data_IF_599647748680
#
_entry.id   IF_599647748680
#
_cell.length_a   1.000
_cell.length_b   1.000
_cell.length_c   1.000
_cell.angle_alpha   90.00
_cell.angle_beta   90.00
_cell.angle_gamma   90.00
#
_symmetry.space_group_name_H-M   'P 1'
#
loop_
_entity.id
_entity.type
_entity.pdbx_description
1 polymer ?
#
# COMPACT_ATOMS: atom_id res chain seq x y z
N UNK A 1 14.03 -15.61 5.87
CA UNK A 1 14.36 -14.90 7.53
C UNK A 1 13.58 -14.21 7.89
N UNK A 2 12.69 -14.89 9.72
CA UNK A 2 11.54 -14.41 10.14
C UNK A 2 11.71 -14.56 11.29
N UNK A 3 12.87 -13.52 11.60
CA UNK A 3 12.88 -13.46 13.46
C UNK A 3 11.64 -12.84 14.25
N UNK A 4 11.29 -13.54 15.45
CA UNK A 4 10.37 -13.38 16.35
C UNK A 4 10.73 -11.72 16.82
N UNK A 5 9.49 -11.11 16.51
CA UNK A 5 9.61 -9.48 17.09
C UNK A 5 9.83 -9.22 18.25
N UNK A 6 10.94 -8.30 18.25
CA UNK A 6 11.13 -7.78 19.55
C UNK A 6 10.90 -6.12 19.52
N UNK A 7 9.87 -5.87 20.69
CA UNK A 7 9.90 -4.50 20.29
C UNK A 7 10.47 -3.57 21.65
N UNK A 8 11.06 -2.49 21.53
CA UNK A 8 12.04 -2.27 22.71
C UNK A 8 11.38 -0.63 22.99
N UNK A 9 11.17 -0.45 24.28
CA UNK A 9 10.10 0.57 24.27
C UNK A 9 11.07 1.70 25.20
N UNK A 10 12.07 1.94 24.50
CA UNK A 10 12.96 3.33 25.25
C UNK A 10 13.03 4.20 26.35
N UNK A 11 11.56 4.71 26.81
CA UNK A 11 11.20 6.13 27.01
C UNK A 11 10.09 5.29 28.33
N UNK A 12 9.79 4.16 28.38
CA UNK A 12 9.01 3.36 29.54
C UNK A 12 9.77 3.56 30.99
N UNK A 13 11.21 3.69 30.75
CA UNK A 13 11.72 3.43 32.08
C UNK A 13 12.05 4.93 32.11
N UNK A 14 12.43 5.81 31.81
CA UNK A 14 12.38 7.30 31.39
C UNK A 14 11.13 8.14 31.93
N UNK A 15 10.41 7.93 31.76
CA UNK A 15 8.92 8.42 32.05
C UNK A 15 8.49 8.04 33.30
N UNK A 16 8.55 8.37 34.36
CA UNK A 16 7.95 7.36 35.65
C UNK A 16 6.12 8.00 35.97
N UNK A 17 6.14 8.79 34.76
CA UNK A 17 4.49 9.31 35.14
C UNK A 17 3.16 8.52 34.33
N UNK A 18 2.73 8.12 35.22
CA UNK A 18 1.62 7.13 34.91
C UNK A 18 0.04 8.03 34.31
N UNK A 19 0.52 9.26 33.67
CA UNK A 19 -0.85 10.26 33.20
C UNK A 19 -1.23 9.63 31.96
N UNK A 20 -2.00 9.56 31.77
CA UNK A 20 -2.89 9.07 30.15
C UNK A 20 -2.32 9.72 29.36
N UNK A 21 -1.83 10.98 29.58
CA UNK A 21 -1.37 12.03 28.87
C UNK A 21 -0.48 11.84 27.97
N UNK A 22 0.49 11.19 28.49
CA UNK A 22 2.13 10.65 28.03
C UNK A 22 2.17 9.33 27.79
N UNK A 23 0.83 8.76 27.52
CA UNK A 23 0.76 7.05 27.49
C UNK A 23 1.62 7.20 25.45
N UNK A 24 0.96 7.84 25.00
CA UNK A 24 1.71 8.35 23.29
C UNK A 24 2.97 7.98 22.99
N UNK A 25 3.70 9.08 24.80
CA UNK A 25 5.33 9.28 23.84
C UNK A 25 5.78 7.97 25.00
N UNK A 26 5.28 7.95 25.97
CA UNK A 26 6.12 6.66 26.91
C UNK A 26 6.04 5.45 26.49
N UNK A 27 4.88 4.85 25.89
CA UNK A 27 4.61 3.86 25.18
C UNK A 27 5.19 3.70 23.49
N UNK A 28 6.05 4.61 23.28
CA UNK A 28 6.57 4.73 22.21
C UNK A 28 7.68 3.23 21.92
N UNK A 29 7.15 2.37 20.46
CA UNK A 29 7.86 1.16 20.47
C UNK A 29 8.40 1.21 19.50
N UNK A 30 9.43 0.67 18.96
CA UNK A 30 10.16 0.64 17.50
C UNK A 30 10.81 -0.92 17.85
N UNK A 31 10.40 -1.38 16.42
CA UNK A 31 11.18 -2.81 16.28
C UNK A 31 12.14 -3.04 15.22
N UNK A 32 13.82 -3.32 15.50
CA UNK A 32 14.56 -3.71 13.99
C UNK A 32 14.65 -4.58 13.09
N UNK A 33 14.13 -5.87 13.81
CA UNK A 33 14.07 -6.52 12.88
C UNK A 33 12.75 -7.08 11.92
N UNK A 34 13.54 -6.84 10.59
CA UNK A 34 12.80 -6.84 9.47
C UNK A 34 12.63 -8.83 8.97
N UNK A 35 11.58 -9.43 8.69
CA UNK A 35 10.97 -10.55 8.07
C UNK A 35 11.65 -10.09 6.86
N UNK A 36 12.53 -11.27 6.23
CA UNK A 36 12.51 -11.28 4.79
C UNK A 36 12.51 -12.25 4.32
N UNK A 37 12.19 -12.43 3.08
CA UNK A 37 12.06 -13.75 2.11
C UNK A 37 13.00 -13.64 0.67
N UNK A 38 13.55 -14.19 0.53
CA UNK A 38 14.48 -14.39 -0.86
C UNK A 38 13.84 -16.25 -1.98
N UNK A 39 13.24 -15.53 -3.06
CA UNK A 39 13.14 -16.95 -3.72
C UNK A 39 13.96 -16.72 -5.36
N UNK A 40 14.60 -17.78 -5.64
CA UNK A 40 15.21 -17.39 -7.12
C UNK A 40 15.16 -18.71 -7.54
N UNK A 41 14.47 -18.28 -8.66
CA UNK A 41 14.22 -19.68 -9.75
C UNK A 41 14.47 -19.61 -10.64
N UNK A 42 15.24 -20.64 -11.10
CA UNK A 42 15.98 -20.64 -12.55
C UNK A 42 15.71 -21.68 -13.46
N UNK A 43 15.09 -21.58 -14.40
CA UNK A 43 14.84 -22.47 -15.79
C UNK A 43 15.11 -22.32 -16.52
N UNK A 44 15.49 -23.50 -17.37
CA UNK A 44 16.71 -23.80 -18.50
C UNK A 44 15.91 -24.92 -19.33
N UNK A 45 15.70 -24.47 -20.50
CA UNK A 45 14.90 -24.96 -21.81
C UNK A 45 15.51 -25.00 -23.10
N UNK A 46 16.17 -26.17 -23.61
CA UNK A 46 17.20 -26.12 -24.80
C UNK A 46 16.08 -27.25 -25.59
N UNK A 47 15.46 -26.89 -27.19
CA UNK A 47 15.12 -27.65 -27.88
C UNK A 47 16.28 -27.37 -29.41
N UNK A 48 16.18 -28.30 -30.17
CA UNK A 48 17.59 -28.34 -31.01
C UNK A 48 16.56 -29.13 -32.38
N UNK A 49 15.79 -28.70 -33.60
CA UNK A 49 15.32 -28.95 -34.57
C UNK A 49 16.61 -29.42 -35.96
N UNK A 50 16.69 -30.64 -36.33
CA UNK A 50 17.36 -30.27 -37.36
C UNK A 50 16.65 -31.22 -38.22
N UNK A 51 16.20 -30.86 -39.74
CA UNK A 51 15.71 -31.56 -40.71
C UNK A 51 16.55 -32.28 -41.47
N UNK A 52 16.06 -33.75 -41.66
CA UNK A 52 16.79 -34.82 -42.13
C UNK A 52 17.05 -34.19 -43.92
N UNK A 53 17.89 -34.21 -44.70
CA UNK A 53 18.41 -34.44 -45.65
C UNK A 53 17.71 -35.15 -46.50
N UNK A 54 16.93 -35.18 -47.52
CA UNK A 54 16.89 -36.06 -48.13
C UNK A 54 17.09 -36.21 -50.12
N UNK A 55 18.75 -35.59 -49.80
CA UNK A 55 19.09 -35.39 -51.27
C UNK A 55 20.22 -36.48 -50.99
N UNK A 56 20.80 -36.76 -52.28
CA UNK A 56 21.76 -37.39 -52.46
C UNK A 56 23.06 -36.56 -52.24
N UNK A 57 23.30 -34.88 -52.38
CA UNK A 57 23.70 -34.18 -52.11
C UNK A 57 24.31 -34.09 -50.69
N UNK A 58 25.43 -34.62 -50.12
CA UNK A 58 26.05 -34.51 -48.85
C UNK A 58 26.05 -32.89 -48.26
N UNK A 59 24.95 -32.49 -48.14
CA UNK A 59 24.83 -31.29 -47.21
C UNK A 59 23.85 -31.29 -45.85
N UNK A 60 24.49 -30.51 -44.88
CA UNK A 60 24.21 -30.54 -43.55
C UNK A 60 22.76 -29.71 -43.36
N UNK A 61 21.92 -29.65 -43.11
CA UNK A 61 21.08 -28.57 -43.41
C UNK A 61 21.14 -27.90 -41.79
N UNK A 62 21.07 -26.67 -41.63
CA UNK A 62 20.96 -26.09 -40.37
C UNK A 62 20.27 -26.44 -39.70
N UNK A 63 20.97 -26.35 -38.30
CA UNK A 63 19.87 -26.56 -37.18
C UNK A 63 19.00 -25.26 -36.61
N UNK A 64 18.07 -25.41 -36.76
CA UNK A 64 17.14 -24.29 -35.27
C UNK A 64 17.07 -24.86 -34.02
N UNK A 65 17.46 -23.52 -33.39
CA UNK A 65 17.28 -23.69 -32.02
C UNK A 65 15.80 -23.08 -31.45
N UNK A 66 15.85 -23.84 -30.01
CA UNK A 66 14.71 -22.76 -29.20
C UNK A 66 15.31 -22.53 -27.61
N UNK A 67 15.32 -21.75 -27.31
CA UNK A 67 16.13 -21.45 -25.86
C UNK A 67 15.08 -20.71 -25.10
N UNK A 68 14.96 -21.31 -23.69
CA UNK A 68 14.73 -20.45 -22.39
C UNK A 68 15.17 -20.72 -21.64
N UNK A 69 15.70 -19.81 -21.12
CA UNK A 69 16.51 -19.46 -19.88
C UNK A 69 16.56 -18.43 -19.19
N UNK A 70 15.60 -18.39 -17.94
CA UNK A 70 15.06 -17.79 -17.26
C UNK A 70 15.65 -17.58 -15.59
N UNK A 71 15.18 -16.71 -15.09
CA UNK A 71 16.02 -16.38 -14.16
C UNK A 71 14.87 -15.06 -13.32
N UNK A 72 14.04 -16.01 -12.26
CA UNK A 72 13.01 -15.17 -11.64
C UNK A 72 13.31 -14.95 -9.94
N UNK A 73 13.38 -14.06 -9.38
CA UNK A 73 13.85 -13.64 -8.37
C UNK A 73 12.59 -12.90 -7.80
N UNK A 74 12.32 -13.35 -6.46
CA UNK A 74 11.20 -12.74 -5.66
C UNK A 74 11.59 -12.27 -3.81
N UNK A 75 11.24 -11.06 -3.79
CA UNK A 75 12.01 -10.67 -2.47
C UNK A 75 10.45 -10.21 -1.82
N UNK A 76 10.82 -10.52 -0.57
CA UNK A 76 9.34 -10.16 0.20
C UNK A 76 10.01 -9.62 1.42
N UNK A 77 9.44 -8.54 1.65
CA UNK A 77 10.23 -7.76 3.32
C UNK A 77 8.83 -7.71 4.11
N UNK A 78 8.42 -7.78 5.22
CA UNK A 78 7.65 -7.48 6.25
C UNK A 78 8.31 -6.99 7.18
N UNK A 79 7.93 -5.57 7.55
CA UNK A 79 8.63 -4.64 8.89
C UNK A 79 7.84 -4.31 9.71
N UNK A 80 7.23 -4.25 10.70
CA UNK A 80 6.31 -4.01 12.08
C UNK A 80 7.27 -3.11 12.51
N UNK A 81 7.42 -1.97 12.03
CA UNK A 81 8.25 -0.86 12.87
C UNK A 81 7.65 -0.43 14.07
N UNK A 82 6.49 -0.35 14.25
CA UNK A 82 5.77 0.26 15.46
C UNK A 82 4.90 -1.14 15.57
N UNK A 83 4.13 -1.20 16.63
CA UNK A 83 2.86 -1.83 17.05
C UNK A 83 1.84 -1.14 16.01
N UNK A 84 1.81 0.21 15.76
CA UNK A 84 0.73 0.86 14.97
C UNK A 84 1.70 1.11 13.87
N UNK A 85 2.81 0.60 12.93
CA UNK A 85 3.40 1.36 11.87
C UNK A 85 3.71 0.02 11.23
N UNK A 86 3.16 -0.72 10.23
CA UNK A 86 3.97 -1.37 9.36
C UNK A 86 4.13 -0.99 8.02
N UNK A 87 5.48 -1.65 7.30
CA UNK A 87 5.75 -1.87 5.77
C UNK A 87 5.93 -2.94 5.21
N UNK A 88 5.28 -3.46 4.06
CA UNK A 88 4.75 -4.66 3.65
C UNK A 88 5.89 -4.21 2.32
N UNK A 89 6.85 -4.94 1.85
CA UNK A 89 7.44 -4.57 0.58
C UNK A 89 7.58 -6.05 -0.68
N UNK A 90 7.21 -6.09 -1.39
CA UNK A 90 7.32 -7.14 -2.41
C UNK A 90 7.87 -6.81 -4.08
N UNK A 91 8.81 -7.62 -3.95
CA UNK A 91 9.00 -7.49 -5.10
C UNK A 91 9.81 -8.57 -5.94
N UNK A 92 9.48 -8.15 -7.64
CA UNK A 92 9.59 -9.50 -8.69
C UNK A 92 10.39 -8.61 -9.85
N UNK A 93 11.89 -9.80 -9.78
CA UNK A 93 12.42 -9.39 -11.05
C UNK A 93 12.45 -10.40 -11.97
N UNK A 94 12.04 -10.07 -13.21
CA UNK A 94 12.13 -11.25 -14.09
C UNK A 94 13.20 -11.09 -15.56
N UNK A 95 14.01 -11.84 -15.30
CA UNK A 95 15.27 -12.15 -15.89
C UNK A 95 15.50 -13.30 -16.87
N UNK A 96 16.11 -13.05 -18.09
CA UNK A 96 16.71 -14.14 -19.10
C UNK A 96 17.93 -13.82 -18.95
N UNK A 97 18.28 -14.99 -19.29
CA UNK A 97 20.11 -15.82 -19.65
C UNK A 97 20.18 -15.31 -20.79
N UNK A 98 21.16 -14.16 -21.30
CA UNK A 98 21.38 -14.57 -22.87
C UNK A 98 22.35 -15.37 -23.00
N UNK A 99 22.09 -16.41 -24.15
CA UNK A 99 22.76 -17.65 -24.27
C UNK A 99 23.53 -17.33 -25.80
N UNK A 100 24.64 -17.26 -25.87
CA UNK A 100 25.45 -17.74 -27.38
C UNK A 100 24.37 -18.57 -28.42
N UNK A 101 24.75 -17.89 -29.48
CA UNK A 101 23.95 -18.91 -31.06
C UNK A 101 25.02 -20.23 -30.90
N UNK A 102 23.85 -21.12 -31.07
CA UNK A 102 24.22 -22.53 -31.79
C UNK A 102 23.99 -23.68 -29.94
N UNK A 103 24.50 -24.52 -30.15
CA UNK A 103 24.79 -25.43 -29.37
C UNK A 103 26.03 -25.03 -28.44
N UNK A 104 26.33 -25.08 -26.75
CA UNK A 104 26.79 -25.08 -25.82
C UNK A 104 28.28 -26.09 -26.20
N UNK A 105 28.64 -26.13 -27.12
CA UNK A 105 29.97 -27.04 -27.15
C UNK A 105 31.45 -26.40 -26.53
N UNK A 106 31.16 -25.28 -26.90
CA UNK A 106 33.09 -24.77 -26.62
C UNK A 106 33.03 -24.05 -24.97
N UNK A 107 34.22 -24.22 -25.00
CA UNK A 107 34.20 -23.89 -23.26
C UNK A 107 33.92 -21.99 -22.84
N UNK A 108 34.35 -21.14 -23.93
CA UNK A 108 34.20 -20.09 -24.10
C UNK A 108 32.66 -19.66 -23.96
N UNK A 109 31.67 -20.57 -24.95
CA UNK A 109 30.62 -20.32 -24.59
C UNK A 109 29.48 -20.59 -23.58
N UNK A 110 30.40 -21.85 -22.64
CA UNK A 110 29.26 -22.38 -21.32
C UNK A 110 30.00 -20.80 -20.70
N UNK A 111 31.72 -20.56 -20.23
CA UNK A 111 32.02 -19.76 -19.77
C UNK A 111 30.83 -18.27 -19.78
N UNK A 112 30.77 -17.71 -21.06
CA UNK A 112 29.73 -16.54 -21.19
C UNK A 112 28.08 -17.17 -20.60
N UNK A 113 27.73 -18.17 -20.58
CA UNK A 113 26.27 -18.17 -19.95
C UNK A 113 26.56 -18.50 -18.39
N UNK A 114 27.75 -19.00 -18.27
CA UNK A 114 28.01 -18.58 -16.55
C UNK A 114 27.94 -17.77 -15.92
N UNK A 115 28.94 -16.40 -16.54
CA UNK A 115 29.02 -15.37 -16.52
C UNK A 115 27.63 -14.20 -16.37
N UNK A 116 26.73 -14.89 -17.33
CA UNK A 116 25.58 -14.04 -17.55
C UNK A 116 24.71 -14.78 -16.37
N UNK A 117 24.50 -15.56 -16.44
CA UNK A 117 23.56 -16.26 -14.89
C UNK A 117 24.16 -15.46 -13.40
N UNK A 118 25.93 -15.70 -13.29
CA UNK A 118 26.24 -15.05 -11.81
C UNK A 118 25.62 -13.48 -11.83
N UNK A 119 25.62 -12.81 -13.28
CA UNK A 119 25.24 -11.45 -13.71
C UNK A 119 23.68 -11.51 -13.43
N UNK A 120 22.77 -12.77 -12.83
CA UNK A 120 21.10 -12.30 -12.81
C UNK A 120 20.58 -12.47 -14.15
N UNK A 121 21.29 -12.57 -15.40
CA UNK A 121 20.21 -11.75 -16.67
C UNK A 121 20.74 -10.77 -16.68
N UNK A 122 19.87 -10.67 -17.63
CA UNK A 122 18.86 -9.12 -18.42
C UNK A 122 17.54 -9.42 -18.20
N UNK A 123 17.44 -8.24 -17.01
CA UNK A 123 15.94 -8.24 -16.84
C UNK A 123 14.61 -7.76 -17.70
N UNK A 124 13.87 -8.38 -17.85
CA UNK A 124 12.90 -8.11 -19.20
C UNK A 124 11.58 -7.80 -18.11
N UNK A 125 11.46 -7.61 -16.89
CA UNK A 125 10.52 -7.24 -15.85
C UNK A 125 10.78 -6.89 -14.80
N UNK A 126 10.53 -6.17 -14.06
CA UNK A 126 10.89 -5.38 -12.88
C UNK A 126 9.04 -4.79 -12.24
N UNK A 127 8.83 -5.94 -10.99
CA UNK A 127 7.81 -4.33 -10.31
C UNK A 127 8.06 -4.55 -9.07
N UNK A 128 7.44 -3.98 -8.26
CA UNK A 128 7.22 -4.13 -7.03
C UNK A 128 5.90 -2.91 -6.04
N UNK A 129 5.34 -3.60 -5.20
CA UNK A 129 4.56 -3.43 -4.63
C UNK A 129 4.87 -3.10 -3.26
N UNK A 130 4.79 -1.25 -2.51
CA UNK A 130 5.32 -1.21 -1.19
C UNK A 130 4.00 -0.45 -0.53
N UNK A 131 3.46 -1.41 0.43
CA UNK A 131 2.64 -0.65 1.73
C UNK A 131 2.59 -0.39 2.76
N UNK A 132 2.72 0.85 3.53
CA UNK A 132 3.04 1.49 4.67
C UNK A 132 1.63 2.01 5.43
N UNK A 133 1.21 1.09 6.17
CA UNK A 133 -0.04 1.09 7.02
C UNK A 133 0.19 1.57 8.38
N UNK A 134 -0.54 2.65 8.75
CA UNK A 134 -0.48 3.18 9.72
C UNK A 134 -1.62 3.09 10.58
N UNK A 135 -2.03 2.40 12.16
CA UNK A 135 -3.21 2.65 12.58
C UNK A 135 -2.63 3.36 13.82
N UNK A 136 -3.26 4.48 13.84
CA UNK A 136 -3.47 5.96 15.20
C UNK A 136 -3.54 4.92 16.33
N UNK A 137 -2.88 5.06 17.51
CA UNK A 137 -3.29 4.10 18.81
C UNK A 137 -4.11 5.25 19.34
N UNK A 138 -5.54 5.85 19.18
CA UNK A 138 -6.19 6.54 19.47
C UNK A 138 -7.00 6.16 21.08
N UNK A 139 -6.75 4.63 21.38
CA UNK A 139 -7.20 4.23 22.65
C UNK A 139 -6.30 4.70 23.81
N UNK A 140 -5.18 5.29 22.93
CA UNK A 140 -3.49 5.88 24.55
C UNK A 140 -4.36 7.24 24.72
N UNK A 141 -5.10 7.66 23.97
CA UNK A 141 -5.41 9.47 24.02
C UNK A 141 -7.07 9.58 24.73
N UNK A 142 -7.07 9.75 25.65
CA UNK A 142 -8.17 10.13 26.52
C UNK A 142 -9.64 10.56 25.74
N UNK A 143 -9.30 11.90 24.97
CA UNK A 143 -10.46 12.38 24.21
C UNK A 143 -10.36 11.65 22.91
N UNK A 144 -10.00 10.34 22.50
CA UNK A 144 -9.98 9.84 21.13
C UNK A 144 -10.12 8.61 21.33
N UNK A 145 -9.96 7.79 22.07
CA UNK A 145 -10.72 6.29 22.22
C UNK A 145 -11.91 6.08 21.71
N UNK A 146 -12.90 6.73 21.40
CA UNK A 146 -13.93 6.87 20.66
C UNK A 146 -13.76 6.63 19.31
N UNK A 147 -12.64 6.62 18.67
CA UNK A 147 -12.32 6.57 17.52
C UNK A 147 -11.60 5.52 16.63
N UNK A 148 -11.48 5.51 15.55
CA UNK A 148 -10.15 4.31 15.08
C UNK A 148 -9.65 5.27 13.96
N UNK A 149 -8.57 5.39 13.65
CA UNK A 149 -8.04 6.04 12.66
C UNK A 149 -6.87 5.10 12.01
N UNK A 150 -7.20 4.65 10.68
CA UNK A 150 -6.02 3.60 9.90
C UNK A 150 -6.19 4.71 8.48
N UNK A 151 -4.40 4.74 8.54
CA UNK A 151 -4.20 5.41 7.19
C UNK A 151 -3.17 3.88 6.45
N UNK A 152 -3.23 3.85 5.19
CA UNK A 152 -2.51 3.15 4.22
C UNK A 152 -1.96 4.18 2.85
N UNK A 153 -1.12 3.90 3.00
CA UNK A 153 -0.05 4.23 1.64
C UNK A 153 0.15 3.00 0.67
N UNK A 154 -0.29 2.51 -0.43
CA UNK A 154 0.76 1.62 -1.14
C UNK A 154 1.40 2.14 -2.73
N UNK A 155 2.48 2.34 -2.49
CA UNK A 155 3.48 2.40 -3.58
C UNK A 155 3.65 1.55 -5.12
N UNK A 156 3.48 1.22 -6.05
CA UNK A 156 3.12 0.58 -7.03
C UNK A 156 4.68 1.00 -8.51
N UNK A 157 4.92 0.09 -8.82
CA UNK A 157 5.76 0.77 -9.98
C UNK A 157 6.50 -1.09 -10.91
N UNK A 158 5.90 -0.79 -11.95
CA UNK A 158 6.84 -1.50 -12.74
C UNK A 158 7.12 -1.30 -14.32
N UNK A 159 8.60 -1.95 -14.46
CA UNK A 159 9.76 -1.23 -15.32
C UNK A 159 9.06 -2.85 -16.21
N UNK A 160 9.31 -2.20 -17.69
CA UNK A 160 9.08 -3.33 -18.97
C UNK A 160 10.37 -2.97 -20.11
N UNK A 161 10.98 -4.19 -20.23
CA UNK A 161 11.88 -4.01 -21.44
C UNK A 161 11.33 -3.91 -22.46
N UNK A 162 11.74 -3.06 -23.63
CA UNK A 162 11.17 -3.24 -24.84
C UNK A 162 12.31 -4.36 -25.59
N UNK A 163 11.65 -4.77 -26.78
CA UNK A 163 11.46 -6.03 -27.35
C UNK A 163 13.00 -5.40 -27.84
N UNK A 164 14.01 -6.50 -27.95
CA UNK A 164 15.63 -6.41 -28.20
C UNK A 164 15.39 -6.24 -30.22
N UNK A 165 14.55 -6.07 -30.86
CA UNK A 165 14.31 -5.22 -31.87
C UNK A 165 14.08 -4.29 -32.24
N UNK A 166 13.52 -3.51 -31.26
CA UNK A 166 13.06 -1.84 -31.02
C UNK A 166 13.26 -1.83 -29.77
N UNK A 167 14.92 -1.60 -29.50
CA UNK A 167 15.11 -1.19 -28.40
C UNK A 167 15.11 0.52 -28.48
N UNK A 168 15.46 1.33 -29.51
CA UNK A 168 15.50 2.53 -29.92
C UNK A 168 13.93 3.06 -29.39
N UNK A 169 12.97 2.32 -29.55
CA UNK A 169 11.62 2.48 -28.80
C UNK A 169 11.81 2.94 -27.57
N UNK A 170 12.55 2.51 -26.49
CA UNK A 170 12.66 2.91 -24.95
C UNK A 170 11.68 1.76 -24.32
N UNK A 171 12.17 1.60 -23.21
CA UNK A 171 11.40 0.69 -22.13
C UNK A 171 10.10 1.02 -21.38
N UNK A 172 9.41 0.97 -20.73
CA UNK A 172 7.80 1.55 -20.24
C UNK A 172 8.19 1.09 -18.94
N UNK A 173 7.58 2.55 -18.41
CA UNK A 173 7.47 2.16 -16.64
C UNK A 173 6.12 3.12 -16.50
N UNK A 174 5.76 2.04 -15.20
CA UNK A 174 4.48 2.59 -14.87
C UNK A 174 4.71 3.20 -13.52
N UNK A 175 4.02 3.70 -12.78
CA UNK A 175 3.86 3.91 -11.88
C UNK A 175 2.70 4.19 -10.99
N UNK A 176 2.41 3.86 -9.80
CA UNK A 176 1.03 3.88 -9.26
C UNK A 176 0.85 3.97 -7.65
N UNK A 177 0.15 5.32 -7.20
CA UNK A 177 0.04 5.05 -5.66
C UNK A 177 -1.52 5.18 -5.13
N UNK A 178 -1.63 4.65 -3.96
CA UNK A 178 -2.90 4.01 -3.46
C UNK A 178 -3.01 4.80 -2.07
N UNK A 179 -3.64 5.72 -1.70
CA UNK A 179 -4.17 6.16 -0.43
C UNK A 179 -5.26 5.97 0.05
N UNK A 180 -5.49 4.88 0.81
CA UNK A 180 -6.22 4.88 2.29
C UNK A 180 -6.25 5.38 3.36
N UNK A 181 -7.48 6.11 3.59
CA UNK A 181 -7.72 6.47 4.97
C UNK A 181 -9.07 6.07 5.59
N UNK A 182 -9.36 5.33 6.56
CA UNK A 182 -10.52 5.31 7.04
C UNK A 182 -10.62 5.78 8.76
N UNK A 183 -11.80 6.26 9.02
CA UNK A 183 -11.74 7.02 10.01
C UNK A 183 -13.80 6.36 10.59
N UNK A 184 -13.13 5.80 11.72
CA UNK A 184 -14.43 5.02 12.18
C UNK A 184 -14.51 6.10 13.87
N UNK A 185 -16.20 6.42 13.95
CA UNK A 185 -16.23 7.24 14.87
C UNK A 185 -17.14 6.63 15.63
N UNK A 186 -17.43 6.38 16.69
CA UNK A 186 -18.56 5.15 17.59
C UNK A 186 -18.92 6.63 18.71
N UNK A 187 -19.85 7.56 18.37
CA UNK A 187 -20.37 8.22 19.08
C UNK A 187 -21.28 7.45 20.51
N UNK A 188 -21.56 6.43 20.86
CA UNK A 188 -21.71 5.40 21.90
C UNK A 188 -21.21 5.53 22.80
N UNK A 189 -19.67 5.07 22.55
CA UNK A 189 -18.74 5.45 23.55
C UNK A 189 -18.22 6.49 23.49
N UNK A 190 -18.62 7.58 22.98
CA UNK A 190 -18.59 9.92 23.05
C UNK A 190 -19.36 9.80 24.19
N UNK A 191 -20.58 9.36 23.94
CA UNK A 191 -21.49 10.09 24.95
C UNK A 191 -21.72 8.76 25.95
N UNK A 192 -21.34 7.85 25.98
CA UNK A 192 -21.04 7.33 27.18
C UNK A 192 -20.60 7.84 28.39
N UNK A 193 -18.94 8.36 27.87
CA UNK A 193 -18.12 9.18 29.03
C UNK A 193 -18.84 10.31 29.34
N UNK A 194 -19.60 10.84 29.80
CA UNK A 194 -20.29 11.63 30.28
C UNK A 194 -21.26 10.97 31.27
N UNK A 195 -21.37 11.21 32.45
CA UNK A 195 -22.05 10.20 33.74
C UNK A 195 -23.71 10.71 33.57
N UNK A 196 -23.99 12.06 33.11
CA UNK A 196 -25.08 12.58 32.68
C UNK A 196 -25.95 12.09 31.48
N UNK A 197 -25.00 11.36 30.28
CA UNK A 197 -25.46 10.75 29.56
C UNK A 197 -25.75 9.53 29.07
N UNK A 198 -24.78 8.52 29.98
CA UNK A 198 -25.06 7.43 30.87
C UNK A 198 -26.15 7.12 31.33
N UNK A 199 -26.89 7.89 31.85
CA UNK A 199 -28.34 8.26 32.74
C UNK A 199 -29.20 8.01 31.64
N UNK A 200 -28.73 8.89 30.47
CA UNK A 200 -30.04 8.45 29.28
C UNK A 200 -30.18 7.51 28.57
N UNK A 201 -29.25 6.95 28.50
CA UNK A 201 -28.64 5.32 27.71
C UNK A 201 -28.74 4.04 28.88
N UNK A 202 -28.92 3.86 29.61
CA UNK A 202 -29.31 3.34 30.95
C UNK A 202 -30.44 3.01 31.48
N UNK A 203 -31.45 2.35 30.36
CA UNK A 203 -32.55 2.21 31.35
C UNK A 203 -31.81 0.56 31.76
N UNK A 204 -31.68 0.85 33.45
CA UNK A 204 -32.16 -0.35 34.16
C UNK A 204 -33.18 -1.02 33.86
N UNK A 205 -33.02 -2.35 32.72
CA UNK A 205 -34.63 -3.00 32.46
C UNK A 205 -35.14 -2.75 34.38
N UNK A 206 -36.15 -2.05 34.45
CA UNK A 206 -37.07 -2.38 35.54
C UNK A 206 -36.70 -3.74 35.95
N UNK A 207 -35.73 -3.76 37.30
CA UNK A 207 -35.68 -5.03 37.83
C UNK A 207 -36.80 -5.44 37.70
N UNK A 208 -37.34 -6.99 37.37
CA UNK A 208 -38.68 -7.74 37.69
C UNK A 208 -38.72 -7.35 39.23
N UNK A 209 -39.81 -6.43 39.41
CA UNK A 209 -40.34 -6.13 40.98
C UNK A 209 -40.74 -7.93 41.22
N UNK A 210 -39.45 -8.68 41.83
CA UNK A 210 -39.69 -9.16 43.06
C UNK A 210 -40.58 -8.58 44.29
N UNK A 211 -41.96 -9.29 43.68
CA UNK A 211 -42.98 -9.07 44.82
C UNK A 211 -42.46 -8.83 46.43
N UNK A 212 -41.78 -8.33 46.66
CA UNK A 212 -41.57 -8.27 48.10
C UNK A 212 -42.81 -8.86 49.06
N UNK A 213 -42.23 -10.22 49.23
CA UNK A 213 -43.14 -10.82 50.31
C UNK A 213 -43.30 -9.59 51.84
N UNK A 214 -44.65 -9.62 51.89
CA UNK A 214 -44.83 -8.90 53.18
C UNK A 214 -44.07 -8.88 54.31
N UNK A 215 -43.71 -7.89 54.88
CA UNK A 215 -43.47 -7.61 56.31
C UNK A 215 -43.65 -6.82 56.93
N UNK A 216 -44.40 -5.95 57.70
CA UNK A 216 -44.66 -5.27 58.34
C UNK A 216 -43.24 -4.62 59.44
N UNK A 217 -42.56 -3.50 59.25
CA UNK A 217 -42.31 -2.69 60.39
C UNK A 217 -41.40 -1.29 59.97
N UNK A 218 -41.87 -0.46 60.53
CA UNK A 218 -41.44 0.96 60.36
C UNK A 218 -39.76 0.84 60.77
N UNK A 219 -39.32 1.76 59.87
CA UNK A 219 -38.26 2.27 59.74
C UNK A 219 -37.70 2.94 58.83
N UNK A 220 -37.89 4.19 58.94
CA UNK A 220 -37.29 5.61 57.74
C UNK A 220 -35.46 5.77 58.00
N UNK A 221 -35.32 5.05 57.14
CA UNK A 221 -33.92 4.74 57.05
C UNK A 221 -33.29 5.27 55.83
N UNK A 222 -32.93 6.46 55.65
CA UNK A 222 -32.16 7.51 54.69
C UNK A 222 -31.16 6.43 54.41
N UNK A 223 -31.19 5.48 53.14
CA UNK A 223 -30.83 4.79 51.89
C UNK A 223 -29.62 5.85 51.59
N UNK A 224 -28.27 5.22 51.57
CA UNK A 224 -26.92 5.59 51.61
C UNK A 224 -27.16 6.14 50.05
N UNK A 225 -26.67 7.17 49.98
CA UNK A 225 -26.57 7.43 48.48
C UNK A 225 -25.42 7.47 47.75
N UNK A 226 -25.86 6.47 46.97
CA UNK A 226 -24.32 5.88 46.42
C UNK A 226 -23.88 6.72 45.47
N UNK A 227 -22.09 7.09 45.46
CA UNK A 227 -22.00 8.09 45.33
C UNK A 227 -21.66 7.73 43.07
N UNK A 228 -22.02 6.59 42.99
CA UNK A 228 -22.31 5.80 41.33
C UNK A 228 -24.09 6.47 40.78
N UNK A 229 -24.72 6.45 41.96
CA UNK A 229 -26.03 6.52 41.21
C UNK A 229 -26.48 7.60 39.91
N UNK A 230 -26.75 6.83 38.79
CA UNK A 230 -26.87 7.91 37.78
C UNK A 230 -28.13 8.72 38.09
N UNK A 231 -27.98 9.90 37.63
CA UNK A 231 -29.26 10.65 37.20
C UNK A 231 -30.82 10.20 36.81
N UNK A 232 -31.52 10.80 37.91
CA UNK A 232 -33.16 10.33 37.19
C UNK A 232 -33.29 11.48 36.23
N UNK A 233 -33.43 11.25 34.67
CA UNK A 233 -33.87 12.16 34.14
C UNK A 233 -35.31 11.51 33.56
N UNK A 234 -36.17 13.17 33.49
CA UNK A 234 -37.71 12.90 33.54
C UNK A 234 -37.69 12.40 32.02
N UNK A 235 -38.83 11.95 31.92
CA UNK A 235 -39.34 11.35 29.80
C UNK A 235 -38.76 12.41 29.07
N UNK A 236 -39.54 13.42 29.57
CA UNK A 236 -39.23 14.61 28.65
C UNK A 236 -37.98 15.17 28.27
N UNK A 237 -36.71 15.60 28.98
CA UNK A 237 -35.68 16.14 28.71
C UNK A 237 -35.08 14.67 28.29
N UNK A 238 -35.36 13.39 29.10
CA UNK A 238 -34.63 12.19 27.73
C UNK A 238 -34.60 11.91 26.61
N UNK A 239 -35.92 12.20 26.24
CA UNK A 239 -36.27 12.36 24.73
C UNK A 239 -35.86 13.22 24.02
N UNK A 240 -35.29 14.89 24.44
CA UNK A 240 -34.41 15.51 23.62
C UNK A 240 -33.30 14.60 23.52
N UNK A 241 -33.11 14.51 24.61
CA UNK A 241 -31.29 14.03 25.06
C UNK A 241 -31.15 12.79 24.00
N UNK A 242 -31.85 12.09 23.93
CA UNK A 242 -31.71 10.89 22.75
C UNK A 242 -31.74 11.34 21.26
N UNK A 243 -32.74 12.51 20.86
CA UNK A 243 -32.87 12.74 20.18
C UNK A 243 -31.55 13.83 19.39
N UNK A 244 -30.76 14.27 20.49
CA UNK A 244 -29.47 15.12 19.99
C UNK A 244 -28.25 14.29 20.40
N UNK A 245 -28.67 13.27 20.69
CA UNK A 245 -27.53 12.27 21.21
C UNK A 245 -27.49 11.20 19.55
N UNK A 246 -28.54 11.22 18.46
CA UNK A 246 -29.36 10.01 17.80
C UNK A 246 -28.12 9.62 17.22
N UNK A 247 -27.17 10.17 16.56
CA UNK A 247 -25.86 10.16 15.91
C UNK A 247 -25.18 8.68 16.37
N UNK A 248 -24.86 7.79 15.92
CA UNK A 248 -24.33 6.34 16.65
C UNK A 248 -22.42 6.01 16.01
N UNK A 249 -22.52 6.05 15.45
CA UNK A 249 -21.37 5.92 14.46
C UNK A 249 -21.61 6.63 13.07
N UNK A 250 -20.36 6.81 12.75
CA UNK A 250 -19.85 7.45 11.37
C UNK A 250 -18.89 6.49 10.90
N UNK A 251 -18.86 6.28 9.77
CA UNK A 251 -17.48 5.43 9.10
C UNK A 251 -17.19 6.13 7.78
N UNK A 252 -15.89 6.98 8.21
CA UNK A 252 -15.25 8.16 6.65
C UNK A 252 -14.08 7.02 5.93
N UNK A 253 -14.16 6.85 4.64
CA UNK A 253 -13.42 6.15 3.73
C UNK A 253 -12.66 6.86 2.42
N UNK A 254 -11.92 7.34 2.70
CA UNK A 254 -10.88 8.31 1.58
C UNK A 254 -10.39 7.25 1.00
N UNK A 255 -10.68 7.15 -0.76
CA UNK A 255 -9.35 6.63 -1.21
C UNK A 255 -9.00 7.33 -2.00
N UNK A 256 -7.29 8.07 -2.47
CA UNK A 256 -6.93 8.04 -3.93
C UNK A 256 -6.34 6.83 -4.74
N UNK A 257 -6.63 6.84 -5.78
CA UNK A 257 -5.41 5.99 -7.02
C UNK A 257 -5.19 6.85 -7.72
N UNK A 258 -3.89 6.86 -8.22
CA UNK A 258 -2.69 8.02 -8.70
C UNK A 258 -2.24 6.80 -9.52
N UNK A 259 -1.99 6.86 -11.06
CA UNK A 259 -0.93 6.95 -11.64
C UNK A 259 -0.98 6.93 -12.70
N UNK A 260 1.00 6.55 -13.05
CA UNK A 260 1.43 7.19 -14.68
C UNK A 260 2.30 6.10 -15.19
N UNK A 261 1.86 5.67 -16.52
CA UNK A 261 2.79 5.09 -17.79
C UNK A 261 3.25 6.43 -18.40
N UNK A 262 4.47 5.87 -18.59
CA UNK A 262 5.82 6.74 -19.22
C UNK A 262 6.20 5.37 -19.87
N UNK A 263 6.07 5.43 -21.16
CA UNK A 263 6.63 4.97 -22.40
C UNK A 263 7.68 5.52 -23.02
N UNK A 264 8.65 4.97 -23.76
CA UNK A 264 9.81 5.23 -24.18
C UNK A 264 11.07 5.54 -23.26
N UNK A 265 11.21 4.97 -22.79
CA UNK A 265 12.44 5.09 -20.75
C UNK A 265 13.37 4.35 -21.68
N UNK A 266 14.55 5.32 -21.82
CA UNK A 266 15.73 4.42 -22.20
C UNK A 266 16.59 3.42 -21.42
N UNK A 267 16.37 4.06 -20.03
CA UNK A 267 17.11 3.43 -18.84
C UNK A 267 16.82 1.96 -18.63
N UNK A 268 17.62 1.53 -18.24
CA UNK A 268 17.60 -0.19 -17.15
C UNK A 268 17.52 0.16 -16.10
N UNK A 269 16.68 -1.41 -15.34
CA UNK A 269 16.35 -1.29 -14.11
C UNK A 269 17.08 -1.85 -13.48
N UNK A 270 17.54 -1.43 -11.88
CA UNK A 270 18.85 -2.67 -11.09
C UNK A 270 17.85 -2.77 -9.95
N UNK A 271 18.47 -2.67 -8.94
CA UNK A 271 18.03 -2.74 -7.63
C UNK A 271 16.84 -2.10 -7.48
N UNK A 272 15.68 -2.43 -6.58
CA UNK A 272 14.54 -1.58 -6.16
C UNK A 272 14.20 -0.86 -7.39
N UNK A 273 14.04 -1.39 -8.44
CA UNK A 273 13.64 -0.48 -9.90
C UNK A 273 14.05 0.54 -10.27
N UNK A 274 15.09 0.73 -9.44
CA UNK A 274 16.17 2.59 -10.39
C UNK A 274 17.11 1.07 -10.79
N UNK A 275 18.22 2.44 -11.78
CA UNK A 275 19.33 2.03 -12.34
C UNK A 275 20.58 3.32 -11.14
N UNK A 276 21.26 2.87 -10.31
CA UNK A 276 22.19 3.64 -9.30
C UNK A 276 23.13 4.42 -9.96
N UNK A 277 23.38 4.17 -10.78
CA UNK A 277 24.45 4.70 -11.53
C UNK A 277 23.83 5.83 -12.42
N UNK A 278 22.50 6.18 -12.88
CA UNK A 278 21.90 7.25 -13.36
C UNK A 278 20.86 8.34 -12.32
N UNK A 279 20.75 7.54 -11.17
CA UNK A 279 20.03 7.44 -10.17
C UNK A 279 18.55 7.70 -10.79
N UNK A 280 18.14 7.50 -12.02
CA UNK A 280 16.38 7.01 -13.05
C UNK A 280 15.87 6.13 -12.28
N UNK A 281 14.65 6.03 -12.57
CA UNK A 281 14.00 7.16 -13.00
C UNK A 281 14.13 8.44 -11.62
N UNK A 282 14.39 7.59 -10.56
CA UNK A 282 14.55 8.41 -9.28
C UNK A 282 13.65 7.99 -8.16
N UNK A 283 13.90 8.06 -6.91
CA UNK A 283 13.10 7.55 -5.87
C UNK A 283 11.81 7.81 -5.77
N UNK A 284 11.49 8.75 -6.23
CA UNK A 284 10.28 9.56 -6.05
C UNK A 284 9.24 9.14 -6.86
N UNK A 285 9.66 8.73 -7.89
CA UNK A 285 8.69 8.36 -9.30
C UNK A 285 8.64 6.63 -8.95
N UNK A 286 9.34 5.86 -8.40
CA UNK A 286 9.46 4.53 -7.72
C UNK A 286 8.68 4.61 -6.70
N UNK A 287 8.52 5.25 -5.57
CA UNK A 287 7.45 5.37 -4.61
C UNK A 287 6.17 6.03 -5.10
N UNK A 288 5.65 6.15 -6.65
CA UNK A 288 4.73 6.44 -6.69
C UNK A 288 4.22 7.90 -7.33
N UNK A 289 5.26 9.18 -6.77
CA UNK A 289 4.85 10.17 -7.64
C UNK A 289 4.65 10.28 -8.90
N UNK A 290 3.70 10.75 -9.36
CA UNK A 290 3.13 11.12 -10.56
C UNK A 290 4.09 12.25 -11.21
N UNK A 291 4.64 12.19 -12.48
CA UNK A 291 5.83 13.05 -12.57
C UNK A 291 4.93 13.99 -13.62
N UNK A 292 5.58 15.44 -13.79
CA UNK A 292 4.86 16.42 -14.16
C UNK A 292 5.17 17.03 -15.53
N UNK A 293 5.18 17.85 -16.22
CA UNK A 293 6.05 18.77 -17.63
C UNK A 293 7.05 18.39 -17.67
N UNK A 294 7.62 19.12 -16.58
CA UNK A 294 8.92 19.71 -16.08
C UNK A 294 10.05 18.15 -15.71
N UNK A 295 9.40 17.26 -14.96
CA UNK A 295 10.07 16.19 -14.83
C UNK A 295 9.98 15.07 -15.95
N UNK A 296 9.35 15.35 -16.87
CA UNK A 296 9.37 14.64 -18.11
C UNK A 296 10.50 15.21 -19.07
N UNK A 297 10.30 16.81 -19.18
CA UNK A 297 11.44 17.58 -19.83
C UNK A 297 12.57 17.04 -19.26
N UNK A 298 12.91 17.35 -18.09
CA UNK A 298 14.25 16.41 -17.67
C UNK A 298 14.63 15.61 -17.95
N UNK A 299 13.63 14.32 -17.88
CA UNK A 299 14.06 13.15 -18.45
C UNK A 299 14.34 12.99 -19.64
N UNK A 300 13.98 13.46 -20.48
CA UNK A 300 14.29 14.40 -22.40
C UNK A 300 15.18 14.67 -22.40
N UNK A 301 15.89 15.93 -21.54
CA UNK A 301 16.87 16.73 -21.57
C UNK A 301 18.28 15.53 -21.52
N UNK A 302 17.69 14.78 -20.68
CA UNK A 302 18.75 13.68 -19.76
C UNK A 302 19.39 13.28 -20.89
N UNK A 303 18.36 12.62 -21.83
CA UNK A 303 18.52 11.85 -23.09
C UNK A 303 17.81 9.87 -22.27
N UNK A 304 16.69 10.56 -21.54
CA UNK A 304 16.58 9.00 -20.56
C UNK A 304 15.06 8.51 -21.49
N UNK A 305 14.31 9.05 -22.66
CA UNK A 305 13.44 9.36 -23.43
C UNK A 305 13.89 9.18 -24.99
N UNK A 306 13.36 8.37 -25.42
CA UNK A 306 13.26 7.79 -26.64
C UNK A 306 13.12 9.48 -27.94
N UNK A 307 13.71 9.23 -28.92
CA UNK A 307 13.72 10.23 -29.91
C UNK A 307 13.01 9.64 -31.01
N UNK A 308 12.86 8.17 -30.66
CA UNK A 308 12.82 7.61 -32.18
C UNK A 308 11.28 8.37 -33.19
N UNK A 309 11.20 8.60 -34.06
CA UNK A 309 10.46 9.32 -35.08
C UNK A 309 8.94 8.35 -35.61
N UNK A 310 9.55 6.61 -34.99
CA UNK A 310 8.49 5.89 -34.86
C UNK A 310 7.42 5.57 -33.71
N UNK A 311 8.22 5.79 -32.78
CA UNK A 311 7.57 6.12 -31.11
C UNK A 311 6.20 7.17 -31.27
N UNK A 312 4.95 5.95 -31.30
CA UNK A 312 3.85 6.76 -30.96
C UNK A 312 2.84 6.66 -29.76
N UNK A 313 3.61 5.69 -28.83
CA UNK A 313 2.55 5.82 -27.67
C UNK A 313 2.69 6.78 -26.49
N UNK A 314 2.23 7.02 -25.84
CA UNK A 314 1.35 8.01 -25.53
C UNK A 314 1.28 7.98 -23.94
N UNK A 315 1.72 9.23 -23.24
CA UNK A 315 1.99 9.11 -21.81
C UNK A 315 0.76 9.19 -21.21
N UNK A 316 -0.03 8.32 -20.38
CA UNK A 316 -1.25 7.93 -19.35
C UNK A 316 -1.17 8.79 -18.01
N UNK A 317 -2.18 9.63 -17.30
CA UNK A 317 -1.99 9.71 -15.87
C UNK A 317 -2.96 9.48 -15.86
N UNK A 318 -4.12 8.86 -14.41
CA UNK A 318 -5.01 8.39 -14.24
C UNK A 318 -4.70 8.88 -12.13
N UNK A 319 -6.46 9.89 -12.13
CA UNK A 319 -6.18 10.17 -10.75
C UNK A 319 -8.05 9.53 -10.54
N UNK A 320 -8.21 8.88 -9.74
CA UNK A 320 -9.34 8.73 -9.17
C UNK A 320 -9.40 8.65 -7.36
N UNK A 321 -10.43 9.65 -7.21
CA UNK A 321 -10.57 10.10 -6.03
C UNK A 321 -12.18 9.33 -5.56
N UNK A 322 -12.10 8.51 -4.36
CA UNK A 322 -13.66 7.57 -3.74
C UNK A 322 -13.34 8.39 -2.37
N UNK A 323 -15.09 9.28 -1.98
CA UNK A 323 -14.97 9.10 -0.91
C UNK A 323 -16.60 8.61 -0.29
N UNK A 324 -16.54 7.58 0.88
CA UNK A 324 -17.74 6.74 0.88
C UNK A 324 -18.03 7.63 2.60
N UNK A 325 -19.15 7.97 2.86
CA UNK A 325 -19.52 8.50 4.20
C UNK A 325 -20.53 7.32 4.75
N UNK A 326 -20.58 6.74 5.90
CA UNK A 326 -21.58 6.38 6.37
C UNK A 326 -22.00 6.93 7.44
N UNK A 327 -23.45 7.34 7.93
CA UNK A 327 -23.73 7.38 9.09
C UNK A 327 -24.86 6.87 9.64
N UNK A 328 -24.75 5.99 10.82
CA UNK A 328 -26.17 5.38 11.47
C UNK A 328 -26.15 6.49 12.62
N UNK A 329 -28.07 6.60 12.08
CA UNK A 329 -28.78 7.54 12.99
C UNK A 329 -30.15 6.72 13.94
N UNK A 330 -30.01 6.65 15.20
CA UNK A 330 -30.85 6.09 15.99
C UNK A 330 -31.80 6.79 16.84
N UNK A 331 -32.88 7.76 15.91
CA UNK A 331 -33.69 9.06 17.05
C UNK A 331 -34.44 8.46 17.90
N UNK A 332 -34.52 7.14 18.08
CA UNK A 332 -35.57 6.49 18.91
C UNK A 332 -35.06 4.99 18.91
N UNK A 333 -35.68 4.58 19.84
CA UNK A 333 -34.51 2.84 20.24
C UNK A 333 -35.23 1.75 19.03
N UNK A 334 -36.56 1.87 18.70
CA UNK A 334 -36.39 1.11 17.79
C UNK A 334 -36.73 1.47 16.13
N UNK A 335 -35.77 2.86 15.48
CA UNK A 335 -35.79 2.97 14.65
C UNK A 335 -34.37 3.39 14.18
N UNK A 336 -33.48 2.67 13.61
CA UNK A 336 -32.28 2.48 13.42
C UNK A 336 -32.40 3.52 11.42
N UNK A 337 -31.90 4.30 11.34
CA UNK A 337 -31.30 5.22 9.54
C UNK A 337 -29.84 4.71 9.35
N UNK A 338 -29.34 4.25 8.45
CA UNK A 338 -28.40 4.14 7.63
C UNK A 338 -28.37 5.26 6.37
N UNK A 339 -27.40 5.90 6.51
CA UNK A 339 -27.12 6.91 5.61
C UNK A 339 -25.94 6.67 4.90
N UNK A 340 -25.77 6.48 3.98
CA UNK A 340 -24.69 6.33 2.81
C UNK A 340 -24.15 7.03 1.77
N UNK A 341 -23.32 7.92 1.61
CA UNK A 341 -22.97 8.66 0.46
C UNK A 341 -21.88 8.38 0.32
N UNK A 342 -21.75 8.77 -0.97
CA UNK A 342 -20.36 7.93 -2.67
C UNK A 342 -20.50 9.38 -3.05
N UNK A 343 -19.29 10.16 -2.94
CA UNK A 343 -18.26 10.70 -4.03
C UNK A 343 -17.20 10.05 -4.63
N UNK A 344 -17.69 10.53 -5.99
CA UNK A 344 -16.43 9.85 -6.74
C UNK A 344 -16.08 10.87 -7.98
N UNK A 345 -14.79 10.80 -8.07
CA UNK A 345 -14.21 11.82 -9.12
C UNK A 345 -13.15 10.60 -9.76
N UNK A 346 -13.02 10.91 -11.27
CA UNK A 346 -12.44 10.42 -12.06
C UNK A 346 -11.35 11.38 -13.53
N UNK A 347 -10.25 11.30 -13.61
CA UNK A 347 -9.58 12.14 -14.65
C UNK A 347 -8.65 11.34 -14.78
N UNK A 348 -8.40 10.98 -16.28
CA UNK A 348 -7.76 10.44 -17.36
C UNK A 348 -7.16 11.69 -18.37
N UNK A 349 -6.12 11.81 -18.07
CA UNK A 349 -4.96 12.56 -18.97
C UNK A 349 -4.11 11.90 -19.79
N UNK A 350 -3.89 12.42 -20.84
CA UNK A 350 -3.25 11.92 -22.01
C UNK A 350 -2.07 12.53 -22.54
N UNK A 351 -1.28 12.44 -23.01
CA UNK A 351 -0.28 13.32 -23.94
C UNK A 351 0.63 12.84 -24.59
N UNK A 352 0.99 13.44 -25.56
CA UNK A 352 1.91 12.88 -26.64
C UNK A 352 3.17 13.34 -26.17
N UNK A 353 4.38 12.51 -26.37
CA UNK A 353 5.76 12.92 -26.46
C UNK A 353 6.41 13.35 -27.48
N UNK A 354 6.66 14.46 -27.64
CA UNK A 354 7.32 15.32 -28.67
C UNK A 354 8.82 15.41 -28.43
N UNK A 355 9.53 14.61 -28.81
CA UNK A 355 11.49 15.58 -28.09
C UNK A 355 11.90 15.98 -29.34
N UNK A 356 12.47 17.13 -29.21
CA UNK A 356 12.94 17.98 -30.17
C UNK A 356 14.47 17.66 -30.06
N UNK A 357 14.86 16.87 -31.57
CA UNK A 357 16.58 16.85 -31.01
C UNK A 357 17.69 18.20 -31.05
N UNK A 358 17.13 19.53 -31.58
CA UNK A 358 17.45 20.61 -31.57
C UNK A 358 17.77 21.36 -30.18
N UNK A 359 17.31 21.38 -29.19
CA UNK A 359 17.21 22.19 -28.57
C UNK A 359 18.25 21.88 -27.39
N UNK A 360 19.02 20.40 -27.74
CA UNK A 360 20.05 20.10 -26.76
C UNK A 360 21.30 20.94 -26.81
N UNK A 361 21.42 21.53 -27.86
CA UNK A 361 22.63 21.47 -28.77
C UNK A 361 23.53 23.25 -28.22
N UNK A 362 22.18 23.61 -27.40
CA UNK A 362 22.79 25.17 -26.75
C UNK A 362 23.34 25.50 -25.55
N UNK A 363 23.34 24.17 -24.86
CA UNK A 363 24.39 24.10 -23.74
C UNK A 363 25.93 23.04 -23.62
N UNK A 364 26.58 23.42 -24.27
CA UNK A 364 28.17 22.89 -24.18
C UNK A 364 28.84 23.79 -23.97
#
# INVERSE_FOLDING_TARGET
>A
YAPQQRFIEPLKGLIKSKSPWLALVRDFNFNYKPSVSLKADVFRQFGSLRNRNVSDVKFKLPETFDKFFYFDRYYTMRWDLTRSLTLDFNAVNNARIDEPFGRLDSKEKKDSVRKNLLKGGRTTRYHHDGTLSYTLPTNKLPFLDWTTIRASYTAKYDWIAASLLARNLGNTVLNGQTRNITGEFNFDQLYTKSRFLRGVYNENPTAPEQKAATTDTATKGKKPKDPNALPEISKVPRFFMQLATSLKRVGIQYTEDMGTLLPGYLDSTQALGMNFRSSSPGLKYVLGYQPDTADINNLGSRGLLTRDSLFNQLIQQRYNQKLSLTAQIQPIRDLNIDITLDKTFDNTIKKKLVINPNKLKEHK
#
